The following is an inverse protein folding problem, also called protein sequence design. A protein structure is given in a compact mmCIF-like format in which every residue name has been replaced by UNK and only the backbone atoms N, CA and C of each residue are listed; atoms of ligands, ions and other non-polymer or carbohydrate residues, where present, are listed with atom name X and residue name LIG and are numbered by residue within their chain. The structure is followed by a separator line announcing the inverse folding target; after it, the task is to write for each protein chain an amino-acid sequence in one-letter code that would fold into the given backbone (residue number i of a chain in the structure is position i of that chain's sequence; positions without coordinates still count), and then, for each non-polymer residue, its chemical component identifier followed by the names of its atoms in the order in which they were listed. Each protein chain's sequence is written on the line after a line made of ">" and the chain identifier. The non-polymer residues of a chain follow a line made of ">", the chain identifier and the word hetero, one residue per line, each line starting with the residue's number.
data_IF_203966229272
#
_entry.id   IF_203966229272
#
_cell.length_a   1.000
_cell.length_b   1.000
_cell.length_c   1.000
_cell.angle_alpha   90.00
_cell.angle_beta   90.00
_cell.angle_gamma   90.00
#
_symmetry.space_group_name_H-M   'P 1'
#
loop_
_entity.id
_entity.type
_entity.pdbx_description
1 polymer ?
#
# COMPACT_ATOMS: atom_id res chain seq x y z
N UNK A 1 -43.51 -35.13 -26.28
CA UNK A 1 -43.13 -34.16 -27.43
C UNK A 1 -42.67 -33.13 -27.01
N UNK A 2 -41.19 -33.17 -27.88
CA UNK A 2 -40.41 -32.39 -28.63
C UNK A 2 -38.94 -31.98 -27.74
N UNK A 3 -37.87 -32.50 -27.78
CA UNK A 3 -36.60 -32.36 -27.76
C UNK A 3 -36.12 -30.80 -27.99
N UNK A 4 -35.56 -30.15 -27.96
CA UNK A 4 -34.50 -29.19 -28.49
C UNK A 4 -33.52 -29.03 -27.60
N UNK A 5 -32.73 -29.73 -28.15
CA UNK A 5 -30.90 -29.82 -28.11
C UNK A 5 -29.96 -27.95 -28.57
N UNK A 6 -30.15 -27.44 -27.67
CA UNK A 6 -28.96 -26.56 -28.12
C UNK A 6 -27.64 -26.68 -28.23
N UNK A 7 -26.64 -26.72 -28.69
CA UNK A 7 -24.97 -27.40 -29.07
C UNK A 7 -24.16 -26.45 -28.39
N UNK A 8 -23.82 -26.58 -27.53
CA UNK A 8 -22.60 -26.20 -27.33
C UNK A 8 -20.82 -26.20 -28.54
N UNK A 9 -21.29 -24.89 -28.64
CA UNK A 9 -20.23 -24.24 -29.96
C UNK A 9 -19.01 -24.36 -28.98
N UNK A 10 -17.64 -25.56 -29.43
CA UNK A 10 -16.29 -25.48 -29.07
C UNK A 10 -15.73 -24.33 -30.00
N UNK A 11 -15.33 -23.65 -29.59
CA UNK A 11 -14.13 -22.86 -30.48
C UNK A 11 -12.94 -23.65 -30.69
N UNK A 12 -12.89 -24.23 -31.40
CA UNK A 12 -11.34 -24.32 -31.34
C UNK A 12 -10.57 -23.60 -31.64
N UNK A 13 -9.22 -23.20 -30.76
CA UNK A 13 -7.96 -22.31 -31.07
C UNK A 13 -7.38 -23.14 -31.55
N UNK A 14 -7.01 -22.80 -33.61
CA UNK A 14 -5.80 -23.10 -33.70
C UNK A 14 -4.35 -23.17 -33.20
N UNK A 15 -3.79 -24.20 -32.43
CA UNK A 15 -2.14 -23.68 -31.74
C UNK A 15 -1.23 -23.45 -33.24
N UNK A 16 -0.92 -22.20 -34.03
CA UNK A 16 0.16 -22.51 -35.11
C UNK A 16 1.38 -22.26 -34.28
N UNK A 17 2.32 -23.47 -34.31
CA UNK A 17 3.46 -23.54 -34.20
C UNK A 17 4.38 -23.00 -35.30
N UNK A 18 5.00 -21.19 -34.52
CA UNK A 18 5.92 -20.78 -35.34
C UNK A 18 7.82 -21.17 -34.54
N UNK A 19 8.08 -21.48 -34.86
CA UNK A 19 9.77 -22.01 -34.70
C UNK A 19 10.22 -20.69 -34.81
N UNK A 20 11.16 -19.97 -34.07
CA UNK A 20 11.94 -19.30 -34.49
C UNK A 20 12.33 -18.14 -33.33
N UNK A 21 14.04 -18.21 -33.18
CA UNK A 21 14.91 -17.47 -32.14
C UNK A 21 14.23 -17.86 -30.51
N UNK A 22 15.60 -18.47 -30.19
CA UNK A 22 16.23 -18.59 -28.77
C UNK A 22 16.64 -17.24 -28.44
N UNK A 23 16.60 -16.19 -28.01
CA UNK A 23 16.87 -15.15 -27.25
C UNK A 23 16.76 -15.61 -26.02
N UNK A 24 18.10 -15.49 -25.71
CA UNK A 24 19.02 -15.71 -24.16
C UNK A 24 19.08 -14.12 -23.58
N UNK A 25 17.55 -14.22 -23.19
CA UNK A 25 16.87 -13.21 -22.60
C UNK A 25 17.45 -13.37 -21.22
N UNK A 26 18.60 -12.36 -20.43
CA UNK A 26 18.74 -12.51 -19.00
C UNK A 26 17.46 -12.61 -18.01
N UNK A 27 17.93 -13.23 -16.82
CA UNK A 27 16.86 -13.32 -15.76
C UNK A 27 15.88 -12.09 -14.86
N UNK A 28 15.18 -11.63 -15.89
CA UNK A 28 13.85 -10.93 -15.90
C UNK A 28 12.36 -10.82 -16.50
N UNK A 29 12.26 -11.88 -16.47
CA UNK A 29 11.10 -12.82 -17.25
C UNK A 29 10.02 -12.84 -16.45
N UNK A 30 9.73 -11.93 -16.26
CA UNK A 30 8.02 -11.16 -16.10
C UNK A 30 7.27 -10.77 -16.80
N UNK A 31 6.15 -11.62 -17.44
CA UNK A 31 5.77 -10.48 -18.44
C UNK A 31 5.23 -9.32 -18.37
N UNK A 32 5.36 -8.36 -19.49
CA UNK A 32 5.21 -6.67 -19.17
C UNK A 32 3.46 -6.55 -18.79
N UNK A 33 2.53 -7.56 -18.54
CA UNK A 33 1.49 -6.46 -17.82
C UNK A 33 1.66 -7.08 -16.62
N UNK A 34 2.42 -8.15 -15.88
CA UNK A 34 2.47 -8.49 -14.66
C UNK A 34 3.33 -6.85 -13.98
N UNK A 35 4.35 -6.57 -14.84
CA UNK A 35 5.39 -5.50 -14.21
C UNK A 35 4.39 -4.19 -14.49
N UNK A 36 3.29 -3.32 -15.34
CA UNK A 36 3.12 -2.43 -15.25
C UNK A 36 1.63 -2.74 -14.29
N UNK A 37 0.95 -4.06 -13.96
CA UNK A 37 0.52 -4.09 -12.30
C UNK A 37 1.00 -3.62 -11.28
N UNK A 38 2.26 -4.12 -11.43
CA UNK A 38 3.06 -3.84 -10.25
C UNK A 38 3.73 -2.37 -9.97
N UNK A 39 4.22 -1.86 -10.84
CA UNK A 39 4.24 -0.84 -10.84
C UNK A 39 3.20 0.24 -10.57
N UNK A 40 1.85 0.45 -10.99
CA UNK A 40 0.55 0.64 -10.59
C UNK A 40 0.54 1.04 -9.45
N UNK A 41 0.53 -0.40 -8.45
CA UNK A 41 0.55 -0.40 -6.97
C UNK A 41 1.67 -0.06 -6.27
N UNK A 42 2.61 0.57 -7.11
CA UNK A 42 3.84 1.06 -5.95
C UNK A 42 3.98 2.24 -6.65
N UNK A 43 3.36 3.29 -7.30
CA UNK A 43 3.80 4.74 -7.86
C UNK A 43 3.53 5.31 -6.25
N UNK A 44 4.50 5.95 -5.90
CA UNK A 44 4.86 7.20 -5.50
C UNK A 44 3.33 8.47 -5.31
N UNK A 45 2.63 8.36 -6.66
CA UNK A 45 2.05 9.72 -7.21
C UNK A 45 0.54 8.96 -6.31
N UNK A 46 0.22 7.88 -6.37
CA UNK A 46 -0.71 6.94 -6.14
C UNK A 46 -1.00 7.31 -4.36
N UNK A 47 -0.02 7.59 -3.84
CA UNK A 47 0.20 8.13 -2.21
C UNK A 47 -0.50 9.36 -2.07
N UNK A 48 -0.71 10.49 -2.75
CA UNK A 48 -1.62 11.70 -3.15
C UNK A 48 -2.93 11.75 -3.00
N UNK A 49 -3.62 12.80 -2.62
CA UNK A 49 -5.05 12.91 -3.02
C UNK A 49 -5.85 12.64 -2.12
N UNK A 50 -5.65 12.47 -0.40
CA UNK A 50 -6.50 12.72 0.76
C UNK A 50 -6.29 11.98 1.77
N UNK A 51 -6.95 12.08 2.42
CA UNK A 51 -6.73 11.37 3.63
C UNK A 51 -7.05 10.02 4.39
N UNK A 52 -5.67 9.38 4.47
CA UNK A 52 -5.33 7.94 4.61
C UNK A 52 -5.68 7.95 6.63
N UNK A 53 -6.78 6.80 6.83
CA UNK A 53 -7.26 6.85 7.86
C UNK A 53 -7.26 5.16 8.29
N UNK A 54 -6.31 5.01 9.72
CA UNK A 54 -5.92 4.01 10.28
C UNK A 54 -7.39 2.49 10.15
N UNK A 55 -6.75 1.15 9.61
CA UNK A 55 -7.61 0.15 9.31
C UNK A 55 -6.92 -0.60 10.52
N UNK A 56 -5.94 -1.16 10.37
CA UNK A 56 -4.80 -1.50 11.48
C UNK A 56 -3.61 -1.78 11.65
N UNK A 57 -2.72 -1.78 12.47
CA UNK A 57 -1.36 -1.30 13.27
C UNK A 57 -1.11 -2.99 14.24
N UNK A 58 -0.08 -3.23 13.39
CA UNK A 58 1.01 -4.18 14.06
C UNK A 58 -0.52 -5.77 13.94
N UNK A 59 -1.23 -5.76 12.88
CA UNK A 59 -2.16 -7.07 13.01
C UNK A 59 -3.45 -6.63 13.77
N UNK A 60 -3.30 -5.82 14.42
CA UNK A 60 -4.16 -4.98 15.33
C UNK A 60 -5.76 -4.48 14.52
N UNK A 61 -6.66 -4.11 14.87
CA UNK A 61 -7.71 -3.57 13.88
C UNK A 61 -7.57 -2.28 14.81
N UNK A 62 -8.76 -1.28 14.09
CA UNK A 62 -8.58 0.12 14.77
C UNK A 62 -8.72 -0.08 16.06
N UNK A 63 -8.06 1.21 16.59
CA UNK A 63 -8.02 1.50 18.19
C UNK A 63 -9.15 2.50 18.36
N UNK A 64 -10.06 1.40 19.14
CA UNK A 64 -11.47 2.49 19.30
C UNK A 64 -11.06 3.57 20.03
N UNK A 65 -11.40 5.12 19.82
CA UNK A 65 -11.39 6.32 19.92
C UNK A 65 -10.08 7.32 19.28
N UNK A 66 -9.10 6.43 18.70
CA UNK A 66 -7.83 7.10 18.15
C UNK A 66 -8.19 7.22 16.73
N UNK A 67 -8.21 8.61 15.89
CA UNK A 67 -8.33 8.85 14.86
C UNK A 67 -7.58 8.79 14.09
N UNK A 68 -6.43 8.19 13.92
CA UNK A 68 -5.45 8.03 13.23
C UNK A 68 -4.93 7.87 11.88
N UNK A 69 -4.25 9.31 11.21
CA UNK A 69 -4.77 9.40 9.94
C UNK A 69 -3.26 10.31 9.55
N UNK A 70 -3.27 9.76 8.41
CA UNK A 70 -1.77 10.13 7.52
C UNK A 70 -2.49 10.53 5.91
N UNK A 71 -1.39 11.75 5.71
CA UNK A 71 -1.84 12.67 4.55
C UNK A 71 -0.45 12.79 3.85
N UNK A 72 -0.36 12.49 2.62
CA UNK A 72 0.80 13.04 2.05
C UNK A 72 0.43 14.39 1.26
N UNK A 73 1.57 15.23 1.23
CA UNK A 73 1.42 16.52 0.55
C UNK A 73 2.42 17.09 -0.28
N UNK A 74 2.77 18.03 -1.21
CA UNK A 74 3.57 18.40 -1.81
C UNK A 74 4.81 18.16 -1.47
N UNK A 75 6.03 18.34 -2.35
CA UNK A 75 6.97 18.34 -1.96
C UNK A 75 7.61 17.17 -0.41
N UNK A 76 7.01 16.35 -1.05
CA UNK A 76 7.25 14.84 -0.02
C UNK A 76 7.15 14.98 1.88
N UNK A 77 6.03 16.04 1.47
CA UNK A 77 5.31 16.39 2.69
C UNK A 77 5.05 15.67 3.27
N UNK A 78 4.25 15.20 4.71
CA UNK A 78 3.67 14.42 5.32
C UNK A 78 3.28 15.16 6.60
N UNK A 79 1.66 14.78 6.69
CA UNK A 79 1.19 14.95 8.28
C UNK A 79 0.08 14.15 8.55
N UNK A 80 -0.55 14.64 9.61
CA UNK A 80 -1.39 13.25 10.01
C UNK A 80 -1.56 13.75 11.56
N UNK A 81 -2.56 12.75 12.18
CA UNK A 81 -3.16 12.77 14.04
C UNK A 81 -2.71 11.37 14.03
N UNK A 82 -2.36 11.66 15.63
CA UNK A 82 -1.92 10.76 15.94
C UNK A 82 -2.35 9.69 17.50
N UNK A 83 -2.88 10.49 16.85
CA UNK A 83 -4.67 9.78 18.51
C UNK A 83 -4.32 11.09 19.46
N UNK A 84 -3.91 11.55 19.86
CA UNK A 84 -3.86 12.93 20.61
C UNK A 84 -3.10 14.00 20.05
N UNK A 85 -1.89 13.87 19.07
CA UNK A 85 -1.44 14.95 18.92
C UNK A 85 -1.39 14.99 16.96
N UNK A 86 -1.26 16.36 16.26
CA UNK A 86 -1.21 16.43 15.40
C UNK A 86 0.67 15.84 14.79
N UNK A 87 0.44 15.68 13.64
CA UNK A 87 2.40 15.24 13.55
C UNK A 87 2.56 15.69 12.02
N UNK A 88 3.67 16.35 11.77
CA UNK A 88 4.28 16.39 10.13
C UNK A 88 5.73 16.26 10.26
N UNK A 89 5.99 15.98 9.08
CA UNK A 89 7.61 15.84 9.11
C UNK A 89 7.44 15.37 7.04
N UNK A 90 8.54 15.06 6.57
CA UNK A 90 8.95 14.33 5.34
C UNK A 90 9.04 12.77 4.96
N UNK A 91 8.92 12.35 3.82
CA UNK A 91 8.91 11.56 3.39
C UNK A 91 9.96 10.73 2.41
N UNK A 92 10.53 10.25 1.96
CA UNK A 92 10.97 10.04 0.46
C UNK A 92 10.51 8.82 -0.02
N UNK A 93 10.05 8.79 -0.86
CA UNK A 93 9.38 7.92 -1.94
C UNK A 93 9.98 7.43 -3.13
N UNK A 94 9.98 5.92 -3.38
CA UNK A 94 10.44 5.57 -4.98
C UNK A 94 9.40 4.61 -4.99
N UNK A 95 9.62 3.87 -6.56
CA UNK A 95 9.01 2.78 -7.20
C UNK A 95 9.02 1.36 -5.58
N UNK A 96 7.28 1.55 -4.89
CA UNK A 96 7.44 0.66 -4.23
C UNK A 96 8.16 1.17 -2.72
N UNK A 97 9.18 1.98 -2.64
CA UNK A 97 9.77 1.85 -1.22
C UNK A 97 9.01 3.76 -1.13
N UNK A 98 8.83 3.62 0.71
CA UNK A 98 8.70 4.45 1.24
C UNK A 98 9.66 4.38 2.81
N UNK A 99 9.90 5.99 3.42
CA UNK A 99 10.73 6.13 4.19
C UNK A 99 10.02 7.40 4.98
N UNK A 100 10.13 7.36 6.33
CA UNK A 100 9.49 8.21 7.01
C UNK A 100 10.83 9.02 7.17
N UNK A 101 11.09 10.64 7.06
CA UNK A 101 12.13 10.98 7.66
C UNK A 101 11.26 11.66 9.41
N UNK A 102 12.42 12.32 9.77
CA UNK A 102 11.95 13.05 11.38
C UNK A 102 10.54 13.65 11.04
N UNK A 103 9.61 12.68 12.06
CA UNK A 103 8.53 13.50 12.67
C UNK A 103 8.71 14.20 13.57
N UNK A 104 7.59 14.87 13.39
CA UNK A 104 7.28 16.28 14.55
C UNK A 104 6.01 16.47 15.18
N UNK A 105 5.52 16.04 16.31
CA UNK A 105 4.30 15.92 16.45
C UNK A 105 4.21 17.37 17.47
N UNK A 106 3.19 17.96 18.18
CA UNK A 106 2.31 18.74 19.08
C UNK A 106 2.56 17.89 20.54
N UNK A 107 2.59 18.72 21.47
CA UNK A 107 2.71 17.93 22.76
C UNK A 107 1.47 18.41 23.39
N UNK A 108 0.34 17.53 23.20
CA UNK A 108 -0.91 17.65 23.76
C UNK A 108 -0.68 16.55 25.11
N UNK A 109 -1.26 16.63 26.32
CA UNK A 109 -1.57 15.86 26.69
C UNK A 109 -2.97 15.25 26.59
N UNK A 110 -2.62 13.75 26.78
CA UNK A 110 -3.93 12.69 26.48
C UNK A 110 -4.37 12.24 27.58
N UNK A 111 -5.10 10.45 27.37
CA UNK A 111 -5.10 9.89 28.90
C UNK A 111 -4.13 8.88 28.20
N UNK A 112 -3.57 7.95 28.73
CA UNK A 112 -2.42 7.21 28.98
C UNK A 112 -2.54 6.11 27.80
N UNK A 113 -3.91 5.75 27.52
CA UNK A 113 -4.00 4.91 26.70
C UNK A 113 -3.39 5.36 24.99
N UNK A 114 -4.39 6.80 24.95
CA UNK A 114 -3.89 7.36 23.61
C UNK A 114 -2.65 8.03 23.17
N UNK A 115 -1.95 8.12 24.50
CA UNK A 115 -0.53 8.69 24.17
C UNK A 115 0.25 7.28 24.08
N UNK A 116 -0.03 6.05 24.59
CA UNK A 116 0.82 4.75 24.13
C UNK A 116 0.68 4.21 22.93
N UNK A 117 -0.92 4.73 22.47
CA UNK A 117 -1.12 4.26 21.00
C UNK A 117 -0.69 5.81 19.90
N UNK A 118 -0.09 6.72 20.20
CA UNK A 118 0.20 7.63 19.58
C UNK A 118 1.73 7.44 19.44
N UNK A 119 2.72 6.65 20.64
CA UNK A 119 4.06 6.09 20.70
C UNK A 119 4.35 4.92 19.43
N UNK A 120 3.47 4.15 19.50
CA UNK A 120 3.09 3.14 18.86
C UNK A 120 2.87 3.30 17.33
N UNK A 121 2.05 4.34 16.72
CA UNK A 121 1.45 4.93 15.71
C UNK A 121 2.57 5.09 15.17
N UNK A 122 3.80 6.44 16.22
CA UNK A 122 5.30 6.74 15.06
C UNK A 122 5.92 5.97 15.25
N UNK A 123 6.38 5.03 16.09
CA UNK A 123 7.22 3.98 15.67
C UNK A 123 6.99 3.04 14.69
N UNK A 124 6.05 2.84 14.52
CA UNK A 124 5.54 2.05 13.68
C UNK A 124 5.79 2.62 12.17
N UNK A 125 5.36 4.13 11.94
CA UNK A 125 5.76 4.89 11.33
C UNK A 125 7.51 5.14 10.51
N UNK A 126 7.99 5.05 11.32
CA UNK A 126 9.59 5.37 11.67
C UNK A 126 10.31 4.30 10.86
N UNK A 127 9.22 2.94 11.00
CA UNK A 127 9.75 1.34 10.68
C UNK A 127 9.30 1.14 9.44
N UNK A 128 8.75 2.20 8.43
CA UNK A 128 8.62 2.00 7.59
C UNK A 128 9.32 1.68 6.48
N UNK A 129 9.59 0.82 5.01
CA UNK A 129 10.79 0.79 4.44
C UNK A 129 10.18 0.92 2.74
N UNK A 130 8.74 0.29 2.86
CA UNK A 130 8.05 -0.38 2.04
C UNK A 130 6.82 -0.12 2.05
N UNK A 131 6.10 -0.11 0.58
CA UNK A 131 4.55 0.24 0.70
C UNK A 131 3.87 -0.70 -0.51
N UNK A 132 2.65 -0.97 -0.62
CA UNK A 132 1.32 -1.43 -1.59
C UNK A 132 0.05 -0.57 -1.37
N UNK A 133 -0.74 -0.69 -2.78
CA UNK A 133 -1.24 0.10 -3.03
C UNK A 133 -2.17 -1.06 -3.72
N UNK A 134 -3.45 -1.91 -2.62
CA UNK A 134 -4.31 -2.95 -3.22
C UNK A 134 -6.02 -2.64 -2.71
N UNK A 135 -6.50 -2.39 -3.67
CA UNK A 135 -7.64 -2.52 -3.40
C UNK A 135 -8.29 -1.25 -2.82
N UNK A 136 -7.83 -0.21 -2.77
CA UNK A 136 -7.81 1.16 -1.85
C UNK A 136 -7.44 1.06 -0.57
N UNK A 137 -6.37 -0.03 -0.30
CA UNK A 137 -5.97 -0.22 0.93
C UNK A 137 -4.36 0.33 0.55
N UNK A 138 -3.89 0.87 1.48
CA UNK A 138 -2.39 1.50 1.79
C UNK A 138 -1.60 0.58 2.28
N UNK A 139 -1.03 -0.45 2.49
CA UNK A 139 -0.30 -1.58 3.47
C UNK A 139 1.23 -0.76 3.67
N UNK A 140 1.66 -0.50 4.79
CA UNK A 140 2.95 0.05 4.86
C UNK A 140 3.66 -0.84 6.16
N UNK A 141 5.14 -1.59 4.62
CA UNK A 141 5.96 -2.69 5.44
C UNK A 141 7.59 -2.27 6.28
N UNK A 142 8.02 -2.85 6.78
CA UNK A 142 8.94 -2.32 7.31
C UNK A 142 9.97 -3.19 6.39
N UNK A 143 11.15 -3.11 7.36
CA UNK A 143 12.19 -3.84 6.37
C UNK A 143 12.04 -5.58 6.11
N UNK A 144 11.43 -6.08 6.83
CA UNK A 144 11.61 -7.86 6.55
C UNK A 144 9.58 -7.76 5.95
N UNK A 145 9.35 -6.97 5.43
CA UNK A 145 8.57 -7.20 4.75
C UNK A 145 6.74 -7.22 5.59
N UNK A 146 6.99 -7.10 6.53
CA UNK A 146 5.70 -6.95 7.41
C UNK A 146 4.52 -5.67 7.47
N UNK A 147 3.92 -6.68 7.13
CA UNK A 147 2.97 -4.89 7.17
C UNK A 147 2.90 -4.73 8.75
N UNK A 148 2.80 -3.05 9.00
CA UNK A 148 3.13 -2.68 9.97
C UNK A 148 2.09 -1.77 10.47
N UNK A 149 0.92 -0.86 9.57
CA UNK A 149 0.16 0.22 9.18
C UNK A 149 -0.62 -0.50 7.93
N UNK A 150 -1.76 -0.53 8.39
CA UNK A 150 -3.01 -0.48 7.23
C UNK A 150 -3.58 0.83 7.05
N UNK A 151 -4.01 1.00 5.99
CA UNK A 151 -5.00 2.48 5.50
C UNK A 151 -6.09 2.31 4.85
N UNK A 152 -7.00 2.47 4.53
CA UNK A 152 -7.90 3.40 3.72
C UNK A 152 -8.33 4.51 3.61
N UNK A 153 -9.23 4.99 2.23
CA UNK A 153 -9.65 6.38 1.86
C UNK A 153 -10.75 6.31 3.04
#
# INVERSE_FOLDING_TARGET
>A
MTQILRALSVASILFTTMFGAIITVGCDSQPVWMKQEVEARTDPKSLGGGKWVLVSMNSNGAIPGANLSLEFGANNAVSGFSGVNRFSGTCTTSTGQLKFGALVSTKMAGSPELMKTEQAYLAALASVRNFSLEGGLLRLNNDSGTTVVEFSH
#
